data_IF_687845676383
#
_entry.id   IF_687845676383
#
_cell.length_a   1.000
_cell.length_b   1.000
_cell.length_c   1.000
_cell.angle_alpha   90.00
_cell.angle_beta   90.00
_cell.angle_gamma   90.00
#
_symmetry.space_group_name_H-M   'P 1'
#
loop_
_entity.id
_entity.type
_entity.pdbx_description
1 polymer ?
#
# COMPACT_ATOMS: atom_id res chain seq x y z
N UNK A 1 24.38 -4.15 -10.03
CA UNK A 1 23.02 -4.83 -9.66
C UNK A 1 22.25 -3.95 -8.60
N UNK A 2 20.99 -3.24 -9.24
CA UNK A 2 20.37 -2.82 -8.31
C UNK A 2 19.43 -3.82 -7.36
N UNK A 3 19.91 -2.99 -5.91
CA UNK A 3 19.18 -4.47 -4.70
C UNK A 3 17.66 -4.24 -4.73
N UNK A 4 16.87 -5.31 -5.53
CA UNK A 4 15.89 -5.58 -5.28
C UNK A 4 15.46 -6.51 -4.16
N UNK A 5 14.48 -5.43 -3.44
CA UNK A 5 13.18 -5.97 -2.63
C UNK A 5 11.56 -5.86 -2.52
N UNK A 6 11.14 -7.48 -2.51
CA UNK A 6 9.76 -7.13 -2.27
C UNK A 6 9.20 -6.43 -0.94
N UNK A 7 8.12 -5.81 -0.61
CA UNK A 7 7.58 -5.57 -0.04
C UNK A 7 6.47 -5.70 0.16
N UNK A 8 5.93 -6.68 1.75
CA UNK A 8 4.55 -7.28 1.68
C UNK A 8 4.24 -6.44 2.91
N UNK A 9 2.90 -5.69 2.85
CA UNK A 9 2.14 -5.25 3.60
C UNK A 9 1.10 -5.93 4.23
N UNK A 10 0.81 -6.30 5.61
CA UNK A 10 -0.48 -7.20 5.86
C UNK A 10 -1.55 -6.22 5.73
N UNK A 11 -2.21 -6.97 4.92
CA UNK A 11 -3.67 -7.16 4.48
C UNK A 11 -3.61 -5.25 3.95
N UNK A 12 -2.97 -5.53 2.69
CA UNK A 12 -3.39 -4.47 1.70
C UNK A 12 -4.65 -5.95 1.24
N UNK A 13 -6.21 -5.44 1.06
CA UNK A 13 -7.06 -6.41 0.15
C UNK A 13 -7.04 -6.66 -1.16
N UNK A 14 -5.90 -7.11 -1.53
CA UNK A 14 -4.78 -6.97 -3.14
C UNK A 14 -5.03 -8.99 -2.86
N UNK A 15 -5.87 -9.39 -3.62
CA UNK A 15 -6.27 -10.35 -3.97
C UNK A 15 -5.97 -11.59 -5.12
N UNK A 16 -4.50 -10.94 -5.42
CA UNK A 16 -3.59 -11.28 -6.78
C UNK A 16 -2.14 -11.67 -6.41
N UNK A 17 -1.80 -12.22 -6.46
CA UNK A 17 -0.12 -13.10 -6.00
C UNK A 17 1.29 -12.25 -6.33
N UNK A 18 0.98 -11.07 -6.18
CA UNK A 18 1.85 -10.17 -6.40
C UNK A 18 2.19 -9.34 -5.14
N UNK A 19 3.23 -8.83 -5.10
CA UNK A 19 3.68 -8.17 -3.77
C UNK A 19 3.28 -6.91 -3.59
N UNK A 20 2.82 -6.29 -2.69
CA UNK A 20 2.17 -4.87 -2.14
C UNK A 20 3.01 -3.96 -3.12
N UNK A 21 4.42 -4.25 -3.06
CA UNK A 21 5.77 -3.05 -3.39
C UNK A 21 6.90 -3.81 -3.93
N UNK A 22 7.41 -3.03 -4.65
CA UNK A 22 9.11 -3.73 -4.64
C UNK A 22 10.06 -2.11 -4.38
N UNK A 23 11.10 -2.19 -3.58
CA UNK A 23 12.04 -1.44 -3.83
C UNK A 23 13.31 -1.71 -4.65
N UNK A 24 13.84 -0.91 -5.61
CA UNK A 24 14.48 -0.88 -6.08
C UNK A 24 15.79 0.40 -5.85
N UNK A 25 16.96 0.04 -5.21
CA UNK A 25 17.50 1.03 -4.97
C UNK A 25 16.58 2.31 -4.42
N UNK A 26 17.08 3.25 -4.21
CA UNK A 26 16.02 4.47 -3.72
C UNK A 26 14.35 4.53 -4.22
N UNK A 27 13.77 4.22 -5.18
CA UNK A 27 12.95 3.79 -5.25
C UNK A 27 11.87 2.82 -5.21
N UNK A 28 10.36 2.95 -4.89
CA UNK A 28 9.33 2.40 -3.81
C UNK A 28 8.76 2.63 -5.00
N UNK A 29 8.16 1.23 -5.85
CA UNK A 29 6.84 1.09 -6.58
C UNK A 29 5.87 0.07 -6.18
N UNK A 30 5.01 0.89 -6.11
CA UNK A 30 3.67 0.07 -5.52
C UNK A 30 2.71 -0.15 -6.36
N UNK A 31 1.78 -0.98 -6.13
CA UNK A 31 0.10 -0.74 -7.13
C UNK A 31 -0.73 -0.08 -7.08
N UNK A 32 -1.74 0.04 -7.11
CA UNK A 32 -3.20 0.89 -6.42
C UNK A 32 -3.09 1.13 -4.86
N UNK A 33 -2.93 2.17 -4.44
CA UNK A 33 -3.31 1.81 -2.80
C UNK A 33 -4.98 2.75 -2.91
N UNK A 34 -5.57 1.79 -1.95
CA UNK A 34 -6.98 1.59 -2.13
C UNK A 34 -6.93 2.46 -0.50
N UNK A 35 -8.23 3.66 -0.74
CA UNK A 35 -8.82 4.26 0.80
C UNK A 35 -9.35 3.44 1.58
N UNK A 36 -9.04 1.55 1.53
CA UNK A 36 -10.11 1.44 2.58
C UNK A 36 -9.71 1.57 3.98
N UNK A 37 -10.12 1.08 4.91
CA UNK A 37 -9.78 0.79 6.23
C UNK A 37 -9.04 0.09 6.62
N UNK A 38 -7.71 0.24 7.17
CA UNK A 38 -6.48 -0.50 7.17
C UNK A 38 -6.71 -1.57 8.44
N UNK A 39 -7.94 -1.68 9.22
CA UNK A 39 -8.20 -2.34 9.94
C UNK A 39 -9.87 -3.74 9.80
N UNK A 40 -10.84 -2.60 9.03
CA UNK A 40 -12.27 -3.43 8.64
C UNK A 40 -11.82 -3.69 7.27
N UNK A 41 -11.05 -3.38 6.68
CA UNK A 41 -10.87 -3.34 4.83
C UNK A 41 -11.79 -3.01 4.20
N UNK A 42 -13.16 -2.33 4.80
CA UNK A 42 -14.01 -1.73 3.89
C UNK A 42 -14.10 -0.61 3.43
N UNK A 43 -14.51 0.41 2.59
CA UNK A 43 -14.09 1.57 1.84
C UNK A 43 -15.41 2.16 2.35
N UNK A 44 -14.42 3.61 3.16
CA UNK A 44 -15.61 4.46 4.05
C UNK A 44 -16.62 5.35 2.81
N UNK A 45 -18.15 5.42 3.11
CA UNK A 45 -18.76 6.04 2.24
C UNK A 45 -17.93 7.34 1.27
N UNK A 46 -17.60 7.96 2.58
CA UNK A 46 -17.26 9.85 2.06
C UNK A 46 -15.58 9.26 1.99
N UNK A 47 -15.31 10.53 0.50
CA UNK A 47 -14.34 11.00 -0.05
C UNK A 47 -12.68 11.12 0.82
N UNK A 48 -13.10 11.80 1.83
CA UNK A 48 -11.96 12.62 3.21
C UNK A 48 -11.71 11.24 3.59
N UNK A 49 -12.21 10.08 4.54
CA UNK A 49 -11.74 9.19 5.02
C UNK A 49 -11.31 8.01 4.18
N UNK A 50 -11.72 8.03 2.52
CA UNK A 50 -10.60 7.35 1.48
C UNK A 50 -9.63 7.83 1.36
N UNK A 51 -9.34 9.22 1.25
CA UNK A 51 -7.81 9.87 0.94
C UNK A 51 -7.15 10.13 2.30
N UNK A 52 -7.68 10.40 3.58
CA UNK A 52 -6.79 9.47 4.44
C UNK A 52 -6.55 8.20 5.05
N UNK A 53 -7.12 7.33 4.57
CA UNK A 53 -6.66 6.02 4.20
C UNK A 53 -5.66 6.05 3.23
N UNK A 54 -5.52 6.47 2.10
CA UNK A 54 -4.89 6.34 0.64
C UNK A 54 -3.12 6.83 1.50
N UNK A 55 -3.13 7.93 1.99
CA UNK A 55 -2.26 8.57 2.40
C UNK A 55 -1.45 7.85 3.73
N UNK A 56 -2.19 7.02 4.90
CA UNK A 56 -1.94 6.49 5.83
C UNK A 56 -1.02 5.05 5.11
N UNK A 57 -1.54 4.80 4.06
CA UNK A 57 -0.98 2.87 3.32
C UNK A 57 0.27 3.72 2.43
N UNK A 58 0.35 4.86 2.50
CA UNK A 58 1.47 5.47 1.59
C UNK A 58 2.40 5.30 2.42
N UNK A 59 2.16 6.16 3.42
CA UNK A 59 3.21 7.03 5.10
C UNK A 59 3.74 5.04 5.07
N UNK A 60 2.90 4.17 5.11
CA UNK A 60 3.35 2.71 5.69
C UNK A 60 4.11 1.98 4.82
N UNK A 61 4.11 2.55 3.29
CA UNK A 61 5.09 2.01 2.42
C UNK A 61 6.65 3.05 2.19
N UNK A 62 6.49 4.10 2.63
CA UNK A 62 7.36 4.89 2.76
C UNK A 62 8.89 3.98 4.08
N UNK A 63 8.18 3.81 4.91
CA UNK A 63 8.73 3.46 6.07
C UNK A 63 9.07 1.63 6.08
N UNK A 64 8.06 0.94 5.35
CA UNK A 64 8.89 -0.42 4.82
C UNK A 64 10.11 -0.61 4.13
#
# INVERSE_FOLDING_TARGET
MAHHESIELPASGMRTPSPSASRNGPFVFSGAVAGRDPVTRELPTGLDGQVVNVFSHVRVLMFA
#
